data_IF_839663723131
#
_entry.id   IF_839663723131
#
_cell.length_a   1.000
_cell.length_b   1.000
_cell.length_c   1.000
_cell.angle_alpha   90.00
_cell.angle_beta   90.00
_cell.angle_gamma   90.00
#
_symmetry.space_group_name_H-M   'P 1'
#
loop_
_entity.id
_entity.type
_entity.pdbx_description
1 polymer ?
#
# COMPACT_ATOMS: atom_id res chain seq x y z
N UNK A 1 31.40 -17.31 -5.21
CA UNK A 1 31.87 -16.22 -5.75
C UNK A 1 31.39 -16.49 -8.04
N UNK A 2 30.58 -15.86 -8.14
CA UNK A 2 30.36 -15.66 -9.29
C UNK A 2 31.09 -14.59 -10.09
N UNK A 3 32.26 -14.83 -11.09
CA UNK A 3 32.51 -14.09 -11.80
C UNK A 3 31.50 -13.64 -12.57
N UNK A 4 32.34 -12.24 -12.81
CA UNK A 4 30.85 -11.55 -13.89
C UNK A 4 31.37 -11.86 -15.39
N UNK A 5 30.00 -12.38 -15.82
CA UNK A 5 30.48 -13.46 -17.38
C UNK A 5 30.33 -12.15 -18.40
N UNK A 6 30.28 -11.03 -18.32
CA UNK A 6 30.18 -10.03 -19.49
C UNK A 6 32.07 -9.26 -19.36
N UNK A 7 32.53 -9.46 -18.20
CA UNK A 7 33.87 -7.96 -17.65
C UNK A 7 33.69 -6.42 -17.62
N UNK A 8 31.83 -6.34 -18.43
CA UNK A 8 31.72 -4.74 -18.91
C UNK A 8 30.86 -4.11 -18.02
N UNK A 9 31.17 -2.88 -17.60
CA UNK A 9 30.38 -2.36 -16.37
C UNK A 9 28.55 -2.24 -16.97
N UNK A 10 27.79 -2.59 -16.11
CA UNK A 10 26.31 -3.00 -16.23
C UNK A 10 25.62 -2.16 -17.70
N UNK A 11 25.85 -0.32 -16.90
CA UNK A 11 25.09 0.67 -17.86
C UNK A 11 25.43 0.71 -19.31
N UNK A 12 27.25 0.28 -19.64
CA UNK A 12 27.68 0.24 -20.95
C UNK A 12 27.07 -1.10 -21.86
N UNK A 13 27.05 -2.24 -20.94
CA UNK A 13 26.39 -3.63 -21.65
C UNK A 13 25.04 -3.25 -22.16
N UNK A 14 24.46 -2.68 -21.14
CA UNK A 14 23.01 -2.30 -21.03
C UNK A 14 22.75 -1.85 -22.58
N UNK A 15 23.52 -0.38 -22.93
CA UNK A 15 23.37 0.41 -23.67
C UNK A 15 23.36 -0.36 -24.66
N UNK A 16 24.79 -0.80 -25.44
CA UNK A 16 25.05 -1.74 -26.29
C UNK A 16 24.02 -2.55 -26.92
N UNK A 17 23.88 -3.38 -25.95
CA UNK A 17 23.50 -4.55 -26.28
C UNK A 17 21.63 -5.04 -26.66
N UNK A 18 21.16 -3.84 -24.82
CA UNK A 18 19.56 -3.85 -25.37
C UNK A 18 19.21 -2.61 -25.97
N UNK A 19 19.44 -1.59 -25.13
CA UNK A 19 18.64 0.02 -25.21
C UNK A 19 18.94 0.21 -26.85
N UNK A 20 20.28 0.46 -27.38
CA UNK A 20 20.60 1.04 -28.73
C UNK A 20 19.84 -0.06 -29.54
N UNK A 21 19.66 -1.36 -29.85
CA UNK A 21 19.50 -2.59 -30.66
C UNK A 21 17.80 -1.80 -30.61
N UNK A 22 17.38 -1.89 -29.54
CA UNK A 22 15.65 -1.79 -29.58
C UNK A 22 15.18 -0.70 -29.73
N UNK A 23 16.05 0.14 -29.91
CA UNK A 23 16.08 1.80 -30.16
C UNK A 23 15.58 2.54 -28.99
N UNK A 24 15.95 2.26 -27.72
CA UNK A 24 15.96 2.98 -26.34
C UNK A 24 17.34 3.88 -26.78
N UNK A 25 17.53 4.27 -27.28
CA UNK A 25 18.59 5.65 -27.37
C UNK A 25 18.87 6.89 -26.47
N UNK A 26 18.00 7.17 -26.46
CA UNK A 26 17.50 8.45 -25.18
C UNK A 26 17.56 7.78 -23.70
N UNK A 27 17.76 6.41 -23.77
CA UNK A 27 17.64 5.64 -22.29
C UNK A 27 18.81 5.72 -21.68
N UNK A 28 19.21 5.35 -20.41
CA UNK A 28 20.47 5.38 -19.71
C UNK A 28 20.75 4.67 -18.82
N UNK A 29 21.85 3.62 -18.07
CA UNK A 29 22.07 3.21 -17.02
C UNK A 29 22.85 4.07 -15.78
N UNK A 30 23.47 4.78 -16.39
CA UNK A 30 24.76 5.66 -15.53
C UNK A 30 23.96 6.54 -15.02
N UNK A 31 24.77 6.08 -13.30
CA UNK A 31 24.28 6.97 -12.21
C UNK A 31 25.64 7.50 -11.40
N UNK A 32 25.27 8.91 -11.18
CA UNK A 32 24.53 9.59 -11.54
C UNK A 32 24.72 9.93 -13.27
N UNK A 33 23.16 10.33 -13.30
CA UNK A 33 22.66 10.89 -15.03
C UNK A 33 24.25 11.53 -15.36
N UNK A 34 24.84 11.39 -16.40
CA UNK A 34 25.69 12.23 -17.11
C UNK A 34 25.40 13.81 -17.04
N UNK A 35 26.37 14.73 -16.94
CA UNK A 35 26.46 16.22 -16.62
C UNK A 35 25.41 16.42 -17.81
N UNK A 36 26.16 16.21 -19.13
CA UNK A 36 25.25 16.80 -20.46
C UNK A 36 24.00 15.88 -20.03
N UNK A 37 23.30 15.02 -20.35
CA UNK A 37 21.82 14.57 -19.78
C UNK A 37 21.65 15.16 -18.55
N UNK A 38 21.45 15.74 -17.37
CA UNK A 38 20.88 15.92 -16.32
C UNK A 38 19.66 16.80 -16.33
N UNK A 39 19.90 17.89 -17.71
CA UNK A 39 19.16 18.79 -18.29
C UNK A 39 17.93 18.27 -18.94
N UNK A 40 18.05 17.03 -19.27
CA UNK A 40 16.88 16.01 -20.22
C UNK A 40 16.51 14.99 -18.89
N UNK A 41 16.65 15.26 -17.56
CA UNK A 41 16.00 14.45 -16.49
C UNK A 41 15.08 15.10 -15.69
N UNK A 42 13.64 14.83 -15.39
CA UNK A 42 12.61 15.49 -14.98
C UNK A 42 13.20 15.96 -13.42
N UNK A 43 12.46 16.70 -12.70
CA UNK A 43 12.85 16.51 -10.91
C UNK A 43 11.51 15.99 -10.34
N UNK A 44 11.75 15.32 -9.20
CA UNK A 44 10.85 14.38 -8.53
C UNK A 44 10.56 14.72 -7.63
N UNK A 45 8.93 15.02 -7.42
CA UNK A 45 8.18 15.39 -6.27
C UNK A 45 7.72 14.78 -5.29
N UNK A 46 7.38 14.42 -3.72
CA UNK A 46 6.77 13.87 -3.43
C UNK A 46 5.34 13.66 -3.70
N UNK A 47 4.35 13.23 -3.18
CA UNK A 47 3.04 12.79 -3.23
C UNK A 47 2.24 13.87 -2.69
N UNK A 48 2.69 14.86 -1.62
CA UNK A 48 2.02 16.52 -1.70
C UNK A 48 2.35 17.61 -2.60
N UNK A 49 3.47 17.07 -3.67
CA UNK A 49 3.68 17.61 -4.24
C UNK A 49 5.56 18.81 -4.02
N UNK A 50 5.71 18.34 -2.65
CA UNK A 50 6.81 18.52 -2.31
C UNK A 50 8.16 18.37 -3.20
N UNK A 51 9.15 18.90 -3.71
CA UNK A 51 10.23 18.65 -4.48
C UNK A 51 11.32 17.85 -3.77
N UNK A 52 11.76 16.60 -4.29
CA UNK A 52 12.80 16.03 -3.68
C UNK A 52 14.20 17.34 -3.78
N UNK A 53 15.23 17.04 -3.09
CA UNK A 53 16.23 17.13 -2.83
C UNK A 53 17.40 17.43 -4.10
N UNK A 54 17.83 18.20 -4.67
CA UNK A 54 19.00 17.99 -5.91
C UNK A 54 18.12 17.82 -6.84
N UNK A 55 16.88 17.44 -6.84
CA UNK A 55 16.14 16.83 -8.23
C UNK A 55 16.10 15.83 -8.16
N UNK A 56 16.54 14.98 -7.75
CA UNK A 56 16.39 13.66 -8.11
C UNK A 56 17.19 12.74 -7.34
N UNK A 57 17.37 11.41 -6.52
CA UNK A 57 18.30 10.70 -6.21
C UNK A 57 19.23 10.16 -6.91
N UNK A 58 20.05 9.69 -6.50
CA UNK A 58 21.19 8.34 -7.33
C UNK A 58 21.29 6.98 -6.97
N UNK A 59 20.48 6.27 -7.56
CA UNK A 59 20.43 4.92 -7.40
C UNK A 59 21.44 3.76 -8.10
N UNK A 60 22.57 3.71 -6.89
CA UNK A 60 23.17 2.97 -7.47
C UNK A 60 23.25 1.29 -7.86
N UNK A 61 21.77 0.89 -7.08
CA UNK A 61 21.38 -0.13 -7.72
C UNK A 61 20.72 -0.06 -8.98
N UNK A 62 21.83 0.05 -10.06
CA UNK A 62 21.15 0.20 -11.34
C UNK A 62 20.75 -0.58 -12.07
N UNK A 63 20.80 -2.05 -11.82
CA UNK A 63 19.74 -3.06 -12.34
C UNK A 63 18.38 -3.28 -12.22
N UNK A 64 18.70 -3.07 -11.03
CA UNK A 64 16.90 -2.67 -10.07
C UNK A 64 16.37 -1.33 -9.87
N UNK A 65 16.80 -0.44 -10.14
CA UNK A 65 16.18 1.30 -10.06
C UNK A 65 17.06 2.26 -10.94
N UNK A 66 17.86 2.16 -11.51
CA UNK A 66 19.01 3.54 -12.10
C UNK A 66 18.39 3.80 -13.83
N UNK A 67 17.58 3.39 -14.06
CA UNK A 67 17.43 3.62 -15.83
C UNK A 67 16.90 4.46 -15.83
N UNK A 68 17.19 5.34 -15.86
CA UNK A 68 16.58 6.64 -16.78
C UNK A 68 16.06 6.97 -18.31
N UNK A 69 14.66 7.00 -18.54
CA UNK A 69 14.06 6.26 -19.84
C UNK A 69 12.64 7.28 -19.97
N UNK A 70 12.53 7.53 -21.56
CA UNK A 70 11.34 8.24 -21.91
C UNK A 70 10.10 7.06 -22.34
N UNK A 71 8.88 7.83 -22.06
CA UNK A 71 7.48 6.74 -22.30
C UNK A 71 7.91 6.33 -23.57
N UNK A 72 8.18 7.04 -24.95
CA UNK A 72 8.30 6.59 -26.51
C UNK A 72 9.43 5.63 -26.29
N UNK A 73 10.68 5.61 -25.35
CA UNK A 73 11.55 4.65 -25.46
C UNK A 73 11.21 3.41 -25.00
N UNK A 74 9.98 3.32 -23.84
CA UNK A 74 10.04 2.31 -23.25
C UNK A 74 9.07 1.58 -24.37
N UNK A 75 7.87 2.55 -24.94
CA UNK A 75 6.75 1.72 -26.13
C UNK A 75 7.71 0.82 -27.13
N UNK A 76 9.11 1.37 -27.64
CA UNK A 76 9.82 0.89 -28.70
C UNK A 76 10.28 -0.45 -27.92
N UNK A 77 10.27 -1.09 -26.69
CA UNK A 77 10.65 -2.17 -25.90
C UNK A 77 9.20 -3.03 -26.10
N UNK A 78 8.21 -2.39 -25.88
CA UNK A 78 6.81 -3.11 -26.03
C UNK A 78 6.54 -3.68 -27.44
N UNK A 79 7.07 -2.70 -28.44
CA UNK A 79 6.98 -3.28 -29.89
C UNK A 79 7.55 -4.15 -30.32
N UNK A 80 8.91 -4.48 -29.70
CA UNK A 80 9.96 -5.13 -29.89
C UNK A 80 9.17 -6.59 -29.50
N UNK A 81 8.87 -6.88 -27.99
CA UNK A 81 8.33 -7.88 -27.74
C UNK A 81 7.44 -8.82 -27.95
N UNK A 82 6.16 -7.71 -28.30
CA UNK A 82 4.79 -7.78 -29.51
C UNK A 82 5.05 -8.41 -30.83
N UNK A 83 5.88 -7.58 -31.53
CA UNK A 83 6.42 -8.42 -32.90
C UNK A 83 7.09 -9.56 -32.31
N UNK A 84 8.39 -9.97 -31.47
CA UNK A 84 8.68 -10.83 -31.64
C UNK A 84 8.16 -12.15 -30.53
N UNK A 85 7.49 -11.84 -29.56
CA UNK A 85 6.10 -12.45 -29.21
C UNK A 85 5.18 -13.43 -30.47
N UNK A 86 5.08 -12.76 -31.45
CA UNK A 86 4.22 -12.95 -32.83
C UNK A 86 5.27 -14.15 -33.67
N UNK A 87 6.60 -14.07 -33.50
CA UNK A 87 7.18 -14.87 -34.05
C UNK A 87 8.39 -13.81 -35.36
N UNK A 88 8.07 -12.81 -35.28
CA UNK A 88 9.20 -12.03 -35.96
C UNK A 88 10.08 -11.96 -35.57
N UNK A 89 11.58 -11.03 -36.20
CA UNK A 89 12.80 -10.71 -35.54
C UNK A 89 12.69 -10.09 -34.21
N UNK A 90 13.31 -9.97 -33.66
CA UNK A 90 14.00 -9.15 -33.03
C UNK A 90 15.54 -9.03 -32.41
N UNK A 91 15.75 -7.89 -32.05
CA UNK A 91 17.64 -7.68 -32.05
C UNK A 91 17.85 -7.96 -31.32
N UNK A 92 17.68 -8.27 -30.12
CA UNK A 92 18.13 -8.88 -28.53
C UNK A 92 17.76 -10.31 -28.50
N UNK A 93 16.12 -10.68 -28.44
CA UNK A 93 15.71 -11.81 -27.41
C UNK A 93 15.65 -12.85 -28.88
N UNK A 94 15.71 -14.26 -29.40
CA UNK A 94 14.94 -14.74 -29.96
C UNK A 94 13.17 -14.94 -29.81
N UNK A 95 12.06 -15.33 -30.51
CA UNK A 95 11.23 -15.41 -30.57
C UNK A 95 10.83 -16.29 -29.55
N UNK A 96 11.37 -17.18 -29.54
CA UNK A 96 11.05 -18.25 -28.20
C UNK A 96 11.64 -17.61 -26.83
N UNK A 97 12.75 -17.03 -26.39
CA UNK A 97 13.49 -16.43 -25.54
C UNK A 97 12.25 -15.08 -24.66
N UNK A 98 11.37 -14.64 -26.06
CA UNK A 98 10.23 -13.03 -25.52
C UNK A 98 9.59 -14.03 -25.34
N UNK A 99 8.89 -15.25 -25.86
CA UNK A 99 7.46 -16.60 -25.24
C UNK A 99 7.86 -16.73 -23.88
N UNK A 100 9.61 -16.94 -23.72
CA UNK A 100 9.84 -17.61 -22.35
C UNK A 100 9.58 -16.22 -21.48
N UNK A 101 10.29 -15.33 -21.69
CA UNK A 101 10.19 -14.10 -20.87
C UNK A 101 8.47 -13.15 -20.64
N UNK A 102 7.66 -13.85 -21.35
CA UNK A 102 6.40 -13.64 -20.82
C UNK A 102 5.18 -14.22 -20.95
N UNK A 103 6.30 -15.88 -20.15
CA UNK A 103 5.19 -16.58 -19.61
C UNK A 103 5.27 -16.46 -18.13
N UNK A 104 4.20 -17.08 -17.20
CA UNK A 104 4.34 -16.11 -16.24
C UNK A 104 4.83 -17.57 -15.03
N UNK A 105 4.96 -17.73 -13.78
CA UNK A 105 5.64 -18.97 -13.35
C UNK A 105 4.67 -19.16 -11.90
N UNK A 106 5.07 -20.17 -11.20
CA UNK A 106 4.99 -20.55 -10.11
C UNK A 106 3.05 -20.33 -10.07
N UNK A 107 2.37 -20.07 -10.18
CA UNK A 107 0.85 -20.09 -10.84
C UNK A 107 0.34 -18.87 -10.25
N UNK A 108 1.67 -17.67 -10.48
CA UNK A 108 1.14 -16.05 -10.29
C UNK A 108 1.10 -15.57 -11.62
N UNK A 109 1.15 -14.05 -11.34
CA UNK A 109 1.23 -13.14 -12.94
C UNK A 109 3.07 -12.81 -13.24
N UNK A 110 3.76 -13.13 -12.11
CA UNK A 110 4.90 -12.84 -12.27
C UNK A 110 5.57 -13.76 -13.68
N UNK A 111 6.38 -13.15 -14.37
CA UNK A 111 7.33 -12.96 -15.50
C UNK A 111 8.68 -13.10 -15.55
N UNK A 112 9.51 -13.27 -16.13
CA UNK A 112 10.89 -12.86 -16.44
C UNK A 112 11.12 -11.40 -16.37
N UNK A 113 11.07 -10.73 -15.38
CA UNK A 113 11.13 -9.23 -14.85
C UNK A 113 9.66 -8.40 -15.47
N UNK A 114 8.44 -8.50 -15.60
CA UNK A 114 7.55 -8.15 -15.87
C UNK A 114 6.35 -9.09 -15.13
N UNK A 115 4.74 -8.40 -15.31
CA UNK A 115 3.89 -9.24 -14.58
C UNK A 115 2.98 -9.24 -16.07
N UNK A 116 1.82 -10.70 -15.86
CA UNK A 116 1.01 -11.10 -17.12
C UNK A 116 -0.23 -10.85 -16.37
N UNK A 117 -0.75 -9.97 -17.17
CA UNK A 117 -2.47 -9.71 -16.19
C UNK A 117 -3.27 -10.03 -17.87
N UNK A 118 -4.69 -10.82 -16.83
CA UNK A 118 -5.36 -11.43 -18.10
C UNK A 118 -7.09 -10.27 -17.47
N UNK A 119 -7.10 -9.13 -18.49
CA UNK A 119 -8.08 -8.47 -18.06
C UNK A 119 -9.26 -9.51 -19.44
N UNK A 120 -10.02 -9.69 -19.22
CA UNK A 120 -11.37 -10.58 -19.22
C UNK A 120 -10.98 -11.83 -20.60
N UNK A 121 -10.18 -12.25 -20.60
CA UNK A 121 -9.83 -12.88 -22.04
C UNK A 121 -8.47 -12.38 -22.78
N UNK A 122 -8.22 -11.24 -22.22
CA UNK A 122 -6.94 -10.27 -23.05
C UNK A 122 -6.23 -10.56 -22.32
N UNK A 123 -4.75 -10.79 -22.93
CA UNK A 123 -3.43 -10.95 -21.61
C UNK A 123 -2.70 -9.61 -22.50
N UNK A 124 -1.93 -9.08 -20.92
CA UNK A 124 -1.28 -8.04 -20.93
C UNK A 124 0.24 -8.55 -20.09
N UNK A 125 1.33 -7.82 -21.04
CA UNK A 125 2.43 -7.77 -19.98
C UNK A 125 2.76 -6.28 -19.42
N UNK A 126 2.78 -6.32 -18.22
CA UNK A 126 3.50 -4.78 -17.29
C UNK A 126 4.18 -5.06 -16.65
N UNK A 127 4.46 -3.44 -16.31
CA UNK A 127 5.18 -3.20 -15.12
C UNK A 127 4.94 -2.16 -14.39
N UNK A 128 4.85 -1.99 -13.09
CA UNK A 128 5.02 -0.19 -12.22
C UNK A 128 6.68 0.47 -12.21
N UNK A 129 6.78 1.36 -12.54
CA UNK A 129 8.26 2.26 -12.34
C UNK A 129 8.11 2.56 -11.12
N UNK A 130 8.72 2.43 -9.95
CA UNK A 130 8.60 3.74 -9.21
C UNK A 130 9.88 4.07 -8.15
N UNK A 131 10.19 4.97 -7.99
CA UNK A 131 11.33 5.39 -7.30
C UNK A 131 10.84 7.06 -6.46
N UNK A 132 11.80 7.49 -5.57
CA UNK A 132 11.43 8.48 -4.57
C UNK A 132 11.30 9.54 -5.59
N UNK A 133 10.02 9.94 -5.69
CA UNK A 133 9.50 11.05 -6.52
C UNK A 133 9.06 10.82 -7.84
N UNK A 134 8.85 9.71 -8.30
CA UNK A 134 8.78 9.37 -9.64
C UNK A 134 7.58 8.12 -9.84
N UNK A 135 6.72 8.11 -10.48
CA UNK A 135 5.76 6.82 -11.00
C UNK A 135 5.32 6.50 -12.24
N UNK A 136 4.87 5.62 -12.45
CA UNK A 136 4.40 5.08 -13.96
C UNK A 136 4.26 3.80 -14.16
N UNK A 137 3.35 3.39 -14.87
CA UNK A 137 3.22 1.85 -15.16
C UNK A 137 2.94 2.30 -17.15
N UNK A 138 3.53 0.62 -17.88
CA UNK A 138 2.71 0.10 -18.72
C UNK A 138 2.79 -1.16 -19.13
N UNK A 139 1.43 -1.14 -20.52
CA UNK A 139 0.91 -2.22 -20.58
C UNK A 139 1.42 -2.42 -22.06
N UNK A 140 1.72 -3.72 -22.36
CA UNK A 140 1.64 -4.20 -23.82
C UNK A 140 0.89 -5.50 -23.86
N UNK A 141 0.24 -5.27 -24.86
CA UNK A 141 -0.79 -6.72 -24.82
C UNK A 141 -0.33 -7.46 -25.92
N UNK A 142 -0.37 -8.91 -25.23
CA UNK A 142 0.24 -10.40 -26.12
C UNK A 142 -0.25 -10.30 -27.30
N UNK A 143 -1.58 -9.60 -27.64
CA UNK A 143 -2.09 -9.97 -29.41
C UNK A 143 -2.99 -8.71 -29.30
N UNK A 144 -3.13 -8.50 -30.73
CA UNK A 144 -3.49 -7.30 -30.83
C UNK A 144 -2.85 -5.76 -31.07
N UNK A 145 -1.52 -5.78 -30.64
CA UNK A 145 -0.94 -5.09 -30.45
C UNK A 145 -1.07 -3.15 -29.80
N UNK A 146 -1.50 -3.55 -28.79
CA UNK A 146 -1.73 -2.64 -27.78
C UNK A 146 -1.16 -2.42 -27.19
N UNK A 147 -1.09 -0.73 -26.65
CA UNK A 147 0.14 -0.40 -25.44
C UNK A 147 0.31 1.10 -25.28
N UNK A 148 0.62 1.15 -23.90
CA UNK A 148 0.42 2.43 -23.32
C UNK A 148 1.57 2.51 -21.99
N UNK A 149 2.61 3.62 -21.86
CA UNK A 149 3.20 3.81 -20.99
C UNK A 149 2.67 5.24 -20.44
N UNK A 150 2.46 5.45 -18.95
CA UNK A 150 2.72 6.76 -18.41
C UNK A 150 3.13 6.87 -17.32
N UNK A 151 4.24 8.05 -17.40
CA UNK A 151 5.46 8.32 -16.19
C UNK A 151 4.89 9.76 -15.35
N UNK A 152 5.29 9.76 -14.33
CA UNK A 152 4.93 11.20 -13.51
C UNK A 152 6.08 11.07 -12.53
N UNK A 153 6.24 12.32 -12.61
CA UNK A 153 7.44 13.07 -11.71
C UNK A 153 6.57 13.30 -10.55
N UNK A 154 5.64 12.48 -9.97
CA UNK A 154 5.42 12.43 -8.71
C UNK A 154 5.70 10.89 -8.03
N UNK A 155 5.28 10.88 -6.62
CA UNK A 155 4.95 9.75 -6.07
C UNK A 155 3.32 9.37 -5.98
N UNK A 156 2.73 10.32 -6.08
CA UNK A 156 1.12 10.32 -6.13
C UNK A 156 0.67 9.64 -7.84
N UNK A 157 0.44 8.00 -7.55
CA UNK A 157 0.08 7.47 -8.74
C UNK A 157 -0.93 7.26 -9.21
N UNK A 158 -2.29 7.92 -8.62
CA UNK A 158 -3.84 7.69 -8.71
C UNK A 158 -4.36 8.48 -9.76
N UNK A 159 -3.75 9.09 -10.49
CA UNK A 159 -4.07 9.55 -11.73
C UNK A 159 -4.06 8.22 -13.54
N UNK A 160 -2.98 7.42 -13.18
CA UNK A 160 -2.34 6.47 -13.98
C UNK A 160 -3.17 5.89 -14.47
N UNK A 161 -3.67 5.12 -13.45
CA UNK A 161 -5.13 3.90 -14.11
C UNK A 161 -6.34 4.75 -15.09
N UNK A 162 -6.89 6.00 -14.36
CA UNK A 162 -7.67 6.40 -15.06
C UNK A 162 -7.34 7.06 -16.30
N UNK A 163 -5.99 7.37 -16.97
CA UNK A 163 -5.41 7.91 -18.31
C UNK A 163 -5.01 6.58 -19.12
N UNK A 164 -4.87 5.54 -18.12
CA UNK A 164 -5.05 3.88 -19.21
C UNK A 164 -6.02 3.85 -19.20
N UNK A 165 -7.03 3.87 -18.72
CA UNK A 165 -8.11 3.56 -18.94
C UNK A 165 -8.93 4.61 -20.02
N UNK A 166 -8.54 5.67 -20.39
CA UNK A 166 -8.62 6.45 -21.03
C UNK A 166 -8.30 6.49 -22.51
N UNK A 167 -6.87 5.90 -22.45
CA UNK A 167 -6.96 5.31 -23.83
C UNK A 167 -7.25 4.24 -24.40
N UNK A 168 -7.39 3.13 -23.59
CA UNK A 168 -8.07 2.00 -23.89
C UNK A 168 -9.48 2.38 -24.24
N UNK A 169 -10.49 3.26 -23.66
CA UNK A 169 -11.58 3.35 -24.28
C UNK A 169 -11.67 4.10 -25.91
N UNK A 170 -10.44 5.39 -25.68
CA UNK A 170 -10.29 5.89 -26.89
C UNK A 170 -9.80 5.58 -28.40
N UNK A 171 -9.26 3.91 -27.88
CA UNK A 171 -8.36 3.10 -29.01
C UNK A 171 -9.36 1.86 -28.74
N UNK A 172 -10.90 1.83 -27.97
CA UNK A 172 -10.89 1.02 -28.29
C UNK A 172 -10.22 -0.82 -27.79
N UNK A 173 -9.53 -0.62 -26.66
CA UNK A 173 -9.14 -1.66 -26.20
C UNK A 173 -9.92 -3.16 -26.13
N UNK A 174 -9.99 -4.26 -26.21
CA UNK A 174 -10.44 -5.14 -26.07
C UNK A 174 -11.10 -5.28 -24.48
N UNK A 175 -12.44 -5.22 -24.37
CA UNK A 175 -12.58 -5.52 -23.08
C UNK A 175 -11.28 -5.16 -21.59
N UNK A 176 -10.72 -3.99 -21.98
CA UNK A 176 -9.91 -3.63 -21.06
C UNK A 176 -10.92 -2.25 -20.23
N UNK A 177 -11.43 -1.58 -20.63
CA UNK A 177 -11.90 -0.51 -20.43
C UNK A 177 -13.39 -0.95 -20.08
N UNK A 178 -14.28 -0.45 -19.16
CA UNK A 178 -15.46 -0.86 -18.03
C UNK A 178 -15.89 0.12 -17.80
N UNK A 179 -17.27 0.36 -18.29
CA UNK A 179 -17.96 1.64 -17.72
C UNK A 179 -18.00 1.81 -16.78
N UNK A 180 -18.01 3.15 -15.65
CA UNK A 180 -18.35 2.94 -14.94
C UNK A 180 -20.07 2.92 -14.37
N UNK A 181 -20.05 1.87 -12.84
CA UNK A 181 -21.41 1.54 -12.46
C UNK A 181 -21.93 2.68 -11.97
N UNK A 182 -23.56 2.73 -12.48
CA UNK A 182 -24.17 4.01 -11.78
C UNK A 182 -24.89 3.43 -10.68
N UNK A 183 -24.83 3.64 -9.39
CA UNK A 183 -25.85 2.97 -8.66
C UNK A 183 -26.58 4.57 -7.86
N UNK A 184 -27.91 4.18 -7.52
CA UNK A 184 -28.57 5.07 -6.89
C UNK A 184 -28.09 4.80 -5.31
N UNK A 185 -27.94 6.19 -4.52
CA UNK A 185 -27.91 6.04 -3.04
C UNK A 185 -29.16 6.26 -2.52
N UNK A 186 -29.79 6.38 -1.36
CA UNK A 186 -30.34 6.67 -0.43
C UNK A 186 -29.48 7.32 1.16
N UNK A 187 -30.40 8.63 1.50
CA UNK A 187 -29.80 9.01 2.71
C UNK A 187 -30.46 7.55 3.84
N UNK A 188 -29.31 7.32 5.22
CA UNK A 188 -30.23 6.68 5.77
C UNK A 188 -29.87 8.21 7.31
N UNK A 189 -30.33 7.52 8.25
CA UNK A 189 -30.55 8.42 9.35
C UNK A 189 -29.58 8.06 10.22
N UNK A 190 -28.67 8.96 11.04
CA UNK A 190 -27.66 8.52 12.19
C UNK A 190 -28.48 7.57 13.37
N UNK A 191 -29.32 7.76 13.21
CA UNK A 191 -29.97 6.53 14.36
C UNK A 191 -30.00 4.89 13.88
N UNK A 192 -29.71 5.03 12.92
CA UNK A 192 -29.30 3.29 12.29
C UNK A 192 -28.32 3.46 11.83
N UNK A 193 -27.57 4.67 11.61
CA UNK A 193 -26.49 4.11 11.40
C UNK A 193 -25.39 4.01 12.63
N UNK A 194 -25.94 4.52 13.50
CA UNK A 194 -25.29 4.32 14.82
C UNK A 194 -25.61 2.74 15.51
N UNK A 195 -26.35 1.71 15.10
CA UNK A 195 -26.54 0.98 15.05
C UNK A 195 -25.61 -0.44 14.46
N UNK A 196 -25.06 0.48 13.59
CA UNK A 196 -23.78 -0.47 12.43
C UNK A 196 -22.57 -0.26 13.33
N UNK A 197 -22.47 0.85 14.01
CA UNK A 197 -20.90 1.02 14.93
C UNK A 197 -20.48 -0.13 14.97
N UNK A 198 -19.13 -0.49 14.82
CA UNK A 198 -18.64 -1.42 15.50
C UNK A 198 -17.19 -2.20 14.70
N UNK A 199 -16.79 -3.00 15.31
CA UNK A 199 -15.36 -3.74 14.43
C UNK A 199 -15.73 -4.96 14.43
N UNK A 200 -15.58 -5.10 12.72
CA UNK A 200 -15.90 -6.70 11.62
C UNK A 200 -14.68 -7.14 11.76
N UNK A 201 -14.75 -8.56 11.50
CA UNK A 201 -13.50 -9.51 11.70
C UNK A 201 -14.06 -10.11 9.97
N UNK A 202 -13.25 -10.63 9.23
CA UNK A 202 -13.81 -11.17 7.75
C UNK A 202 -12.24 -11.86 7.33
N UNK A 203 -12.16 -12.59 6.34
CA UNK A 203 -11.04 -13.29 5.85
C UNK A 203 -9.91 -13.02 6.37
N UNK A 204 -9.24 -13.52 8.31
CA UNK A 204 -8.49 -12.79 9.01
C UNK A 204 -8.35 -11.33 8.61
N UNK A 205 -8.47 -10.56 8.19
CA UNK A 205 -8.73 -8.75 8.21
C UNK A 205 -9.67 -8.09 8.97
N UNK A 206 -10.00 -7.03 9.06
CA UNK A 206 -10.98 -6.14 9.88
C UNK A 206 -11.74 -4.95 9.21
N UNK A 207 -12.66 -4.01 9.44
CA UNK A 207 -13.36 -3.47 9.47
C UNK A 207 -13.41 -2.81 10.55
N UNK A 208 -14.31 -1.07 10.39
CA UNK A 208 -14.73 -0.74 11.10
C UNK A 208 -15.55 0.11 10.66
N UNK A 209 -17.18 0.36 11.35
CA UNK A 209 -17.93 1.49 10.94
C UNK A 209 -17.71 2.34 12.41
N UNK A 210 -17.89 3.77 12.21
CA UNK A 210 -17.72 4.93 13.29
C UNK A 210 -17.62 6.01 12.66
N UNK A 211 -17.81 7.02 13.43
CA UNK A 211 -18.11 8.68 13.03
C UNK A 211 -16.36 9.00 13.01
N UNK A 212 -15.83 9.70 11.60
CA UNK A 212 -15.10 10.48 11.25
C UNK A 212 -15.56 12.01 10.79
N UNK A 213 -14.87 13.15 11.53
CA UNK A 213 -14.98 14.48 10.79
C UNK A 213 -16.88 14.54 10.72
N UNK A 214 -17.54 14.08 12.00
CA UNK A 214 -19.18 14.01 11.68
C UNK A 214 -20.00 13.20 11.14
N UNK A 215 -19.73 12.44 9.58
CA UNK A 215 -20.31 11.71 9.34
C UNK A 215 -19.23 10.15 9.42
N UNK A 216 -20.44 9.14 8.88
CA UNK A 216 -20.07 7.59 9.41
C UNK A 216 -19.61 7.43 7.96
N UNK A 217 -18.62 6.86 8.25
CA UNK A 217 -17.58 6.05 7.40
C UNK A 217 -17.06 4.49 8.05
N UNK A 218 -16.86 3.95 6.27
CA UNK A 218 -16.39 2.61 6.64
C UNK A 218 -15.09 2.28 6.61
N UNK A 219 -13.93 1.79 7.52
CA UNK A 219 -12.72 1.94 7.72
C UNK A 219 -12.14 0.18 7.57
N UNK A 220 -11.57 0.43 6.16
CA UNK A 220 -10.93 -0.87 5.95
C UNK A 220 -9.39 -0.68 5.27
N UNK A 221 -8.21 -1.72 5.15
CA UNK A 221 -7.04 -1.09 4.79
C UNK A 221 -6.33 0.26 5.01
N UNK A 222 -6.81 1.12 6.25
CA UNK A 222 -6.15 1.86 6.39
C UNK A 222 -6.67 3.32 5.73
N UNK A 223 -7.80 3.39 5.58
CA UNK A 223 -8.65 4.14 4.48
C UNK A 223 -10.19 4.23 5.57
N UNK A 224 -10.29 5.27 5.29
CA UNK A 224 -11.80 6.07 5.73
C UNK A 224 -12.50 6.36 4.23
N UNK A 225 -13.82 5.46 4.13
CA UNK A 225 -14.59 5.38 2.78
C UNK A 225 -16.13 6.02 3.00
N UNK A 226 -16.49 6.28 1.88
CA UNK A 226 -18.38 6.75 2.19
C UNK A 226 -19.04 5.30 2.23
N UNK A 227 -19.84 5.30 2.47
CA UNK A 227 -21.27 4.82 2.92
C UNK A 227 -22.06 4.95 1.61
N UNK A 228 -22.31 4.05 0.52
CA UNK A 228 -23.60 4.35 0.08
C UNK A 228 -24.51 3.69 -0.23
N UNK A 229 -26.04 4.38 0.26
CA UNK A 229 -26.83 3.24 0.38
C UNK A 229 -27.63 2.70 -0.18
N UNK A 230 -28.25 1.55 -0.64
CA UNK A 230 -29.20 1.07 -1.45
C UNK A 230 -30.60 0.97 -1.01
N UNK A 231 -30.41 0.33 0.69
CA UNK A 231 -31.20 0.29 1.24
C UNK A 231 -30.93 0.90 2.58
N UNK A 232 -31.57 0.86 3.54
CA UNK A 232 -31.57 1.23 5.06
C UNK A 232 -30.11 0.04 5.74
N UNK A 233 -29.72 -1.43 5.04
CA UNK A 233 -29.10 -2.42 5.48
C UNK A 233 -28.22 -2.85 4.56
N UNK A 234 -28.17 -1.94 3.44
CA UNK A 234 -27.02 -2.52 2.41
C UNK A 234 -26.14 -1.37 1.66
N UNK A 235 -24.92 -1.65 1.60
CA UNK A 235 -24.10 -0.48 1.54
C UNK A 235 -23.18 -0.68 0.43
N UNK A 236 -22.71 0.02 -0.09
CA UNK A 236 -21.51 -0.21 -1.05
C UNK A 236 -20.65 0.89 -1.26
N UNK A 237 -19.15 1.23 -1.88
CA UNK A 237 -18.32 1.64 -1.52
C UNK A 237 -18.05 2.52 -3.33
N UNK A 238 -16.94 3.26 -3.37
CA UNK A 238 -16.79 3.48 -4.89
C UNK A 238 -15.40 2.95 -4.81
N UNK A 239 -14.53 2.49 -3.74
CA UNK A 239 -13.37 1.74 -3.96
C UNK A 239 -13.60 0.48 -3.80
N UNK A 240 -14.35 -0.03 -3.96
CA UNK A 240 -14.29 -1.79 -3.21
C UNK A 240 -15.89 -2.39 -3.78
N UNK A 241 -15.19 -3.31 -4.59
CA UNK A 241 -16.62 -4.06 -5.29
C UNK A 241 -17.58 -4.12 -4.81
N UNK A 242 -17.36 -4.95 -3.61
CA UNK A 242 -17.79 -5.80 -2.12
C UNK A 242 -19.12 -4.20 -1.76
N UNK A 243 -20.97 -5.01 -2.05
CA UNK A 243 -21.52 -4.67 -1.76
C UNK A 243 -22.14 -5.12 0.09
N UNK A 244 -22.32 -4.96 0.87
CA UNK A 244 -22.26 -5.26 2.04
C UNK A 244 -24.15 -5.38 2.70
N UNK A 245 -24.32 -6.03 3.50
CA UNK A 245 -25.70 -5.77 3.78
C UNK A 245 -25.93 -6.36 5.36
N UNK A 246 -26.19 -5.41 6.21
CA UNK A 246 -25.95 -5.96 7.50
C UNK A 246 -26.97 -6.91 7.90
N UNK A 247 -26.14 -8.32 8.94
CA UNK A 247 -27.29 -9.22 9.52
C UNK A 247 -27.50 -8.72 10.73
N UNK A 248 -28.92 -8.97 11.02
CA UNK A 248 -29.69 -8.96 12.36
C UNK A 248 -29.67 -10.57 12.91
N UNK A 249 -29.39 -10.63 14.37
CA UNK A 249 -29.87 -11.55 15.50
C UNK A 249 -31.49 -11.56 15.59
N UNK A 250 -32.37 -12.28 16.02
CA UNK A 250 -33.67 -12.89 16.61
C UNK A 250 -34.15 -11.51 17.42
N UNK A 251 -33.01 -10.71 18.11
CA UNK A 251 -33.15 -9.44 18.62
C UNK A 251 -33.46 -8.34 18.16
N UNK A 252 -32.49 -8.38 16.95
CA UNK A 252 -32.48 -7.35 15.77
C UNK A 252 -31.10 -6.35 16.17
N UNK A 253 -30.45 -6.90 17.18
CA UNK A 253 -28.97 -6.64 17.31
C UNK A 253 -28.01 -7.27 15.98
N UNK A 254 -27.41 -6.14 15.31
CA UNK A 254 -26.64 -6.39 14.47
C UNK A 254 -25.74 -6.94 14.40
N UNK A 255 -25.39 -8.11 13.46
CA UNK A 255 -24.29 -9.44 14.09
C UNK A 255 -23.12 -9.59 13.23
N UNK A 256 -23.36 -8.61 12.31
CA UNK A 256 -22.28 -8.55 10.90
C UNK A 256 -22.61 -8.39 9.76
N UNK A 257 -22.04 -8.40 8.55
CA UNK A 257 -22.73 -8.20 7.23
C UNK A 257 -22.39 -8.86 6.14
N UNK A 258 -23.38 -9.53 5.29
CA UNK A 258 -22.96 -10.57 4.09
C UNK A 258 -22.05 -9.78 3.49
N UNK A 259 -21.64 -10.34 2.26
CA UNK A 259 -20.26 -10.01 1.07
C UNK A 259 -21.11 -10.49 0.01
N UNK A 260 -21.05 -9.53 -1.05
CA UNK A 260 -21.27 -10.00 -2.01
C UNK A 260 -20.23 -9.09 -3.04
N UNK A 261 -19.31 -9.67 -4.32
CA UNK A 261 -18.60 -9.10 -5.22
C UNK A 261 -18.63 -9.69 -6.41
N UNK A 262 -19.50 -8.91 -7.08
CA UNK A 262 -20.03 -8.78 -8.30
C UNK A 262 -20.74 -10.52 -8.52
N UNK A 263 -21.67 -10.68 -7.77
CA UNK A 263 -22.65 -11.77 -7.70
C UNK A 263 -22.40 -12.93 -6.91
N UNK A 264 -20.78 -13.31 -6.28
CA UNK A 264 -20.32 -13.81 -5.70
C UNK A 264 -20.25 -13.49 -4.54
N UNK A 265 -20.97 -14.67 -3.14
CA UNK A 265 -20.94 -14.45 -2.39
C UNK A 265 -19.93 -15.14 -1.37
N UNK A 266 -19.18 -14.71 -0.08
CA UNK A 266 -17.83 -14.50 0.44
C UNK A 266 -18.76 -14.82 1.72
N UNK A 267 -17.83 -15.60 3.02
CA UNK A 267 -18.06 -15.67 4.38
C UNK A 267 -18.03 -14.28 4.53
N UNK A 268 -19.32 -14.48 5.57
CA UNK A 268 -19.96 -12.96 6.21
C UNK A 268 -19.06 -12.68 7.57
N UNK A 269 -18.87 -11.15 7.37
CA UNK A 269 -18.24 -10.32 8.25
C UNK A 269 -18.66 -10.74 9.52
N UNK A 270 -17.99 -10.78 10.80
CA UNK A 270 -18.44 -11.10 12.11
C UNK A 270 -18.42 -9.67 12.68
N UNK A 271 -19.11 -9.16 13.66
CA UNK A 271 -19.12 -8.20 14.76
C UNK A 271 -18.36 -8.83 15.53
N UNK A 272 -17.35 -7.91 16.04
CA UNK A 272 -16.28 -8.36 17.01
C UNK A 272 -17.18 -7.59 18.82
N UNK A 273 -17.29 -8.38 19.39
CA UNK A 273 -18.11 -8.26 20.43
C UNK A 273 -17.00 -8.00 21.94
N UNK A 274 -16.37 -9.35 21.39
CA UNK A 274 -14.88 -9.66 23.14
C UNK A 274 -13.77 -9.83 22.09
N UNK A 275 -12.81 -8.53 22.40
CA UNK A 275 -11.11 -9.36 22.08
C UNK A 275 -10.72 -10.45 22.63
N UNK A 276 -10.89 -10.85 23.46
CA UNK A 276 -10.38 -12.22 24.29
C UNK A 276 -10.85 -13.49 23.76
N UNK A 277 -12.07 -13.44 22.80
CA UNK A 277 -12.37 -14.61 21.76
C UNK A 277 -11.06 -14.32 20.58
N UNK A 278 -10.78 -13.68 19.87
CA UNK A 278 -9.83 -13.09 18.72
C UNK A 278 -8.48 -13.98 19.01
N UNK A 279 -8.21 -15.32 17.46
CA UNK A 279 -6.86 -15.88 17.76
C UNK A 279 -6.52 -14.99 16.03
N UNK A 280 -6.12 -13.46 16.26
CA UNK A 280 -5.70 -12.74 14.83
C UNK A 280 -4.15 -12.59 14.85
N UNK A 281 -3.26 -12.53 13.74
CA UNK A 281 -1.71 -12.47 13.71
C UNK A 281 -1.52 -10.61 13.97
N UNK A 282 0.00 -10.79 14.52
CA UNK A 282 -0.06 -10.07 15.28
C UNK A 282 0.07 -8.36 14.53
N UNK A 283 0.02 -8.14 13.87
CA UNK A 283 -0.28 -7.20 13.10
C UNK A 283 -1.89 -6.56 13.10
N UNK A 284 -2.65 -7.90 12.76
CA UNK A 284 -3.91 -7.00 12.48
C UNK A 284 -4.41 -6.72 14.19
N UNK A 285 -4.06 -7.79 15.08
CA UNK A 285 -4.44 -7.09 16.37
C UNK A 285 -4.21 -5.89 16.82
N UNK A 286 -2.72 -5.59 16.29
CA UNK A 286 -2.04 -4.54 16.66
C UNK A 286 -2.69 -3.11 15.68
N UNK A 287 -3.27 -3.57 14.60
CA UNK A 287 -3.59 -2.20 14.18
C UNK A 287 -5.35 -1.80 14.18
N UNK A 288 -5.65 -3.24 14.79
CA UNK A 288 -7.22 -2.90 15.39
C UNK A 288 -6.81 -2.04 16.79
N UNK A 289 -6.02 -2.47 17.78
CA UNK A 289 -5.60 -1.65 19.30
C UNK A 289 -5.39 0.42 18.76
N UNK A 290 -4.60 0.04 17.23
CA UNK A 290 -4.17 1.46 17.04
C UNK A 290 -5.31 2.28 16.65
N UNK A 291 -6.10 1.94 15.73
CA UNK A 291 -7.03 2.14 15.71
C UNK A 291 -7.98 2.94 16.54
N UNK A 292 -7.95 1.81 17.71
CA UNK A 292 -8.80 2.58 18.83
C UNK A 292 -8.68 3.23 19.61
N UNK A 293 -7.16 3.23 19.26
CA UNK A 293 -6.10 4.37 20.55
C UNK A 293 -6.49 5.97 19.71
N UNK A 294 -6.38 5.70 18.64
CA UNK A 294 -6.74 7.16 17.70
C UNK A 294 -8.30 7.47 17.85
N UNK A 295 -8.81 6.54 17.69
CA UNK A 295 -10.50 7.01 18.30
C UNK A 295 -10.60 7.46 19.33
N UNK A 296 -9.82 7.18 20.50
CA UNK A 296 -9.28 7.91 21.86
C UNK A 296 -10.04 7.08 22.41
N UNK A 297 -10.64 5.85 22.38
CA UNK A 297 -11.36 4.53 23.25
C UNK A 297 -10.33 3.76 23.63
N UNK A 298 -9.28 4.28 24.70
CA UNK A 298 -8.43 3.90 25.63
C UNK A 298 -8.66 2.67 25.44
N UNK A 299 -9.57 2.44 26.68
CA UNK A 299 -10.21 1.08 27.68
C UNK A 299 -10.28 0.05 26.20
N UNK A 300 -10.77 0.54 25.53
CA UNK A 300 -10.78 -0.70 23.86
C UNK A 300 -9.42 -1.13 23.52
N UNK A 301 -8.69 -0.06 23.58
CA UNK A 301 -7.73 -0.26 22.70
C UNK A 301 -6.54 -1.26 23.63
N UNK A 302 -6.92 -1.01 25.21
CA UNK A 302 -5.70 -1.51 25.85
C UNK A 302 -6.15 -3.09 25.66
N UNK A 303 -7.61 -3.31 25.92
CA UNK A 303 -8.60 -4.71 25.15
C UNK A 303 -7.58 -5.43 24.64
N UNK A 304 -7.51 -4.90 22.96
CA UNK A 304 -6.89 -5.80 21.80
C UNK A 304 -5.43 -5.90 22.52
N UNK A 305 -4.73 -4.89 22.87
CA UNK A 305 -3.09 -4.64 23.14
C UNK A 305 -2.81 -5.74 23.67
N UNK A 306 -3.86 -6.06 25.32
CA UNK A 306 -3.73 -7.42 26.01
C UNK A 306 -3.79 -8.38 25.92
N UNK A 307 -5.31 -8.97 24.54
CA UNK A 307 -5.00 -9.57 23.72
C UNK A 307 -4.00 -9.99 22.85
N UNK A 308 -3.40 -9.50 22.26
CA UNK A 308 -2.19 -9.24 21.54
C UNK A 308 -1.04 -9.64 22.24
N UNK A 309 -1.03 -9.58 23.73
CA UNK A 309 0.20 -10.14 24.63
C UNK A 309 -0.22 -11.30 24.65
N UNK A 310 -1.36 -11.79 24.95
CA UNK A 310 -1.83 -13.37 25.47
C UNK A 310 -1.57 -14.15 24.09
N UNK A 311 -1.16 -13.75 23.16
CA UNK A 311 -0.87 -14.44 21.95
C UNK A 311 0.26 -13.99 21.44
N UNK A 312 0.69 -13.25 21.71
CA UNK A 312 2.62 -12.68 21.50
C UNK A 312 3.31 -12.16 22.47
N UNK A 313 3.52 -13.26 23.55
CA UNK A 313 4.03 -12.61 24.73
C UNK A 313 5.63 -12.41 24.51
N UNK A 314 5.95 -12.12 23.51
CA UNK A 314 7.55 -11.76 23.10
C UNK A 314 7.57 -10.50 22.50
N UNK A 315 6.25 -9.93 22.13
CA UNK A 315 6.39 -8.37 21.37
C UNK A 315 6.02 -7.67 21.99
N UNK A 316 7.42 -6.70 22.83
CA UNK A 316 7.39 -5.52 23.80
C UNK A 316 6.56 -4.31 22.85
N UNK A 317 6.40 -4.51 21.73
CA UNK A 317 5.78 -3.17 21.14
C UNK A 317 3.96 -3.00 21.52
N UNK A 318 3.40 -3.96 21.57
CA UNK A 318 2.40 -4.30 22.42
C UNK A 318 1.99 -4.34 23.18
N UNK A 319 3.04 -3.78 24.50
CA UNK A 319 3.46 -3.92 25.93
C UNK A 319 3.56 -2.14 25.67
N UNK A 320 4.67 -2.03 25.09
CA UNK A 320 4.14 -0.86 24.77
C UNK A 320 3.20 0.41 24.46
N UNK A 321 2.23 -0.11 23.66
CA UNK A 321 1.30 0.29 23.06
C UNK A 321 0.26 0.54 24.51
N UNK A 322 0.33 -0.78 25.08
CA UNK A 322 -0.76 -0.63 26.17
C UNK A 322 -0.22 0.49 27.29
N UNK A 323 1.23 0.61 27.33
CA UNK A 323 1.42 1.82 28.17
C UNK A 323 1.08 3.63 27.86
N UNK A 324 1.45 3.74 26.30
CA UNK A 324 0.71 4.51 25.85
C UNK A 324 -0.78 5.20 25.57
N UNK A 325 -1.93 3.58 26.22
CA UNK A 325 -2.76 3.85 26.08
C UNK A 325 -3.66 4.23 27.63
N UNK A 326 -2.87 4.03 28.78
CA UNK A 326 -3.03 4.59 30.05
C UNK A 326 -2.54 5.42 29.85
N UNK A 327 -1.59 6.11 29.25
CA UNK A 327 -0.81 7.43 29.49
C UNK A 327 -1.87 8.50 28.85
N UNK A 328 -2.27 7.99 27.68
CA UNK A 328 -3.29 9.31 27.22
C UNK A 328 -4.60 9.06 27.45
N UNK A 329 -4.79 7.86 27.73
CA UNK A 329 -6.14 8.01 29.10
C UNK A 329 -6.44 8.53 30.76
N UNK A 330 -4.95 9.60 30.81
CA UNK A 330 -4.98 9.46 32.25
C UNK A 330 -4.40 8.88 33.20
N UNK A 331 -4.14 7.41 33.13
CA UNK A 331 -3.70 6.70 34.23
C UNK A 331 -2.27 6.82 33.84
N UNK A 332 -1.76 7.74 34.74
CA UNK A 332 -0.38 8.09 34.79
C UNK A 332 0.86 6.82 35.85
N UNK A 333 -0.16 6.34 36.30
CA UNK A 333 0.61 5.11 37.42
C UNK A 333 0.30 4.15 36.37
N UNK A 334 -0.42 3.55 35.97
CA UNK A 334 -0.31 2.39 35.25
C UNK A 334 0.88 2.56 34.13
N UNK A 335 0.65 3.45 33.18
CA UNK A 335 1.92 3.74 32.29
C UNK A 335 3.43 3.74 32.71
N UNK A 336 3.59 4.27 33.61
CA UNK A 336 5.19 4.76 34.23
C UNK A 336 5.70 3.41 34.95
N UNK A 337 4.39 2.77 35.64
CA UNK A 337 4.80 0.91 36.22
C UNK A 337 5.18 0.30 35.23
N UNK A 338 4.36 0.37 33.80
CA UNK A 338 4.88 -0.23 32.46
C UNK A 338 6.56 0.39 31.92
N UNK A 339 6.52 1.21 31.21
CA UNK A 339 7.59 2.05 31.19
C UNK A 339 8.81 2.09 32.16
N UNK A 340 8.64 1.74 33.31
CA UNK A 340 9.84 1.27 34.57
C UNK A 340 9.84 -0.37 34.34
N UNK A 341 9.24 -1.10 33.88
CA UNK A 341 9.48 -2.25 34.39
C UNK A 341 10.21 -2.79 33.13
N UNK A 342 10.03 -2.05 31.65
CA UNK A 342 10.70 -2.79 30.42
C UNK A 342 11.88 -1.21 30.31
N UNK A 343 12.20 -0.46 30.72
CA UNK A 343 13.59 -0.12 30.71
C UNK A 343 14.49 0.00 30.09
N UNK A 344 14.78 -1.56 30.49
CA UNK A 344 16.46 -1.92 30.18
C UNK A 344 16.28 -3.05 28.76
N UNK A 345 14.59 -3.07 29.04
CA UNK A 345 14.89 -4.32 27.88
C UNK A 345 15.46 -3.40 26.25
N UNK A 346 15.20 -4.77 25.40
CA UNK A 346 15.84 -4.81 23.50
C UNK A 346 14.73 -5.03 22.83
N UNK A 347 14.21 -4.30 21.70
CA UNK A 347 13.03 -4.45 21.26
C UNK A 347 13.55 -5.23 20.10
N UNK A 348 14.70 -5.29 19.86
CA UNK A 348 15.94 -6.25 18.74
C UNK A 348 17.28 -5.64 18.86
N UNK A 349 18.02 -6.39 18.39
CA UNK A 349 19.90 -6.28 18.85
C UNK A 349 20.01 -4.94 18.77
N UNK A 350 20.12 -3.74 18.25
CA UNK A 350 20.03 -2.54 18.12
C UNK A 350 19.26 -1.25 18.15
N UNK A 351 18.42 -2.05 18.73
CA UNK A 351 17.17 -0.92 19.66
C UNK A 351 16.48 -1.30 20.59
N UNK A 352 16.81 -0.22 21.57
CA UNK A 352 16.47 -0.42 22.53
C UNK A 352 14.66 0.28 23.06
N UNK A 353 14.25 -0.52 24.30
CA UNK A 353 12.96 0.25 24.54
C UNK A 353 12.83 1.46 24.79
N UNK A 354 14.47 2.54 25.26
CA UNK A 354 14.30 3.71 25.54
C UNK A 354 13.97 4.40 23.61
N UNK A 355 14.88 3.94 22.76
CA UNK A 355 14.55 4.18 21.18
C UNK A 355 13.52 4.24 20.85
N UNK A 356 12.74 2.82 20.71
CA UNK A 356 11.27 3.42 21.00
C UNK A 356 10.47 4.34 21.41
N UNK A 357 10.53 4.37 23.03
CA UNK A 357 9.82 5.26 23.75
C UNK A 357 10.11 6.99 22.83
N UNK A 358 11.98 7.18 22.29
CA UNK A 358 11.88 8.28 21.56
C UNK A 358 11.19 8.71 20.28
N UNK A 359 11.38 8.07 19.54
CA UNK A 359 10.09 7.24 17.84
C UNK A 359 8.76 7.68 18.33
N UNK A 360 8.39 7.12 19.35
CA UNK A 360 7.25 7.24 19.48
C UNK A 360 6.74 8.88 20.08
N UNK A 361 7.45 9.28 20.78
CA UNK A 361 7.38 10.44 21.50
C UNK A 361 7.20 11.67 20.24
N UNK A 362 7.79 11.36 18.86
CA UNK A 362 8.23 12.17 17.75
C UNK A 362 6.90 11.80 16.99
N UNK A 363 6.24 10.59 16.41
CA UNK A 363 5.47 10.17 16.30
C UNK A 363 4.03 10.57 16.91
N UNK A 364 4.13 10.90 17.90
CA UNK A 364 3.12 11.55 18.67
C UNK A 364 2.43 12.85 19.07
N UNK A 365 3.94 14.05 18.57
CA UNK A 365 3.82 14.89 18.78
C UNK A 365 3.82 15.25 16.92
N UNK A 366 3.98 14.73 16.06
CA UNK A 366 3.90 15.45 14.59
C UNK A 366 2.21 15.02 14.10
N UNK A 367 1.88 14.38 15.27
CA UNK A 367 0.24 13.57 14.94
C UNK A 367 -0.59 14.41 16.11
N UNK A 368 -0.60 15.72 16.25
CA UNK A 368 -0.87 16.16 17.27
C UNK A 368 -1.75 16.03 18.58
N UNK A 369 -0.48 14.32 19.02
CA UNK A 369 -1.03 14.39 20.58
C UNK A 369 -0.74 15.17 21.83
N UNK A 370 -1.67 15.45 22.57
CA UNK A 370 -1.05 16.23 23.44
C UNK A 370 0.45 15.35 24.91
N UNK A 371 1.56 15.48 24.29
CA UNK A 371 2.77 15.04 25.01
C UNK A 371 3.31 15.43 25.94
N UNK A 372 2.84 16.34 27.10
CA UNK A 372 2.95 16.99 28.17
C UNK A 372 3.17 16.09 29.31
N UNK A 373 2.45 14.82 29.20
CA UNK A 373 2.32 13.68 30.41
C UNK A 373 3.37 12.93 29.89
N UNK A 374 3.70 12.76 28.54
CA UNK A 374 4.52 11.78 28.15
C UNK A 374 6.34 12.39 28.16
N UNK A 375 6.38 14.08 28.10
CA UNK A 375 7.67 14.08 28.29
C UNK A 375 7.77 14.24 29.80
N UNK A 376 6.65 14.37 31.12
CA UNK A 376 6.99 13.91 32.03
C UNK A 376 7.63 12.84 32.51
N UNK A 377 7.20 11.51 31.77
CA UNK A 377 7.38 9.99 32.21
C UNK A 377 9.12 10.37 32.01
N UNK A 378 9.61 11.15 30.69
CA UNK A 378 10.96 11.08 30.49
C UNK A 378 11.86 11.68 31.49
N UNK A 379 11.38 12.67 32.34
CA UNK A 379 12.16 13.46 32.84
C UNK A 379 12.06 12.42 34.48
N UNK A 380 11.32 11.53 34.71
CA UNK A 380 11.07 10.55 35.84
C UNK A 380 11.92 9.50 35.67
N UNK A 381 11.86 8.85 34.31
CA UNK A 381 12.99 7.48 33.87
C UNK A 381 14.66 8.18 33.70
N UNK A 382 14.25 9.59 33.75
CA UNK A 382 16.28 9.76 33.94
C UNK A 382 16.44 9.59 31.78
N UNK A 383 15.27 9.61 31.28
CA UNK A 383 15.91 9.47 29.18
C UNK A 383 15.68 10.46 28.58
N UNK A 384 16.95 10.85 28.42
CA UNK A 384 17.63 12.41 27.48
C UNK A 384 15.84 12.30 26.15
N UNK A 385 15.50 13.36 26.07
CA UNK A 385 14.61 13.76 24.67
C UNK A 385 14.96 13.89 23.94
N UNK A 386 14.52 13.51 22.51
CA UNK A 386 15.19 13.69 20.98
C UNK A 386 14.87 14.98 20.62
N UNK A 387 16.28 15.06 19.82
CA UNK A 387 16.41 16.37 19.21
C UNK A 387 15.64 16.93 18.55
N UNK A 388 15.29 18.72 19.06
CA UNK A 388 13.93 18.91 17.98
C UNK A 388 12.49 18.65 18.88
N UNK A 389 12.56 18.34 20.16
CA UNK A 389 11.41 18.13 21.28
C UNK A 389 11.72 18.53 22.31
#
# INVERSE_FOLDING_TARGET
MDFPVTKQNYDEWMYDHVLKPIGMETSFYSQPPPKEKQHLCASAYSGDGTPISNKFHVYPEQAAAGLWMTPNDLCKYIIDMQLAYQGKPSKVLSPEMVKLHLTPYNDGPTSLGSFIVDINGEKYFEHGARNDGFCGDFYGSLEGGNGVVIFLNSDDGTIISEVINSVAKAYQWKHFYHEPLRKKSIKVADKVLKLYEGLYLYDQTWSAIGKKDNKYHFYTNGRYVNMYFSTPTCFFNEEFPAVKTFIKDSKGNIIGYARNVDGKEFPNAIRITNPDTLSLENNVITEIGWYMLEQKKYKEAISFFKRGVALYPEDLNLIMNIAHAHLFSGDQKSALDIYKTHQKDKIRPDYSWEDLMKDDLIYFKDHHYDVKSFKKIFAVLNIELPKGI
#
